data_IF_463266684001
#
_entry.id   IF_463266684001
#
_cell.length_a   1.000
_cell.length_b   1.000
_cell.length_c   1.000
_cell.angle_alpha   90.00
_cell.angle_beta   90.00
_cell.angle_gamma   90.00
#
_symmetry.space_group_name_H-M   'P 1'
#
loop_
_entity.id
_entity.type
_entity.pdbx_description
1 polymer ?
#
# COMPACT_ATOMS: atom_id res chain seq x y z
N UNK A 1 3.22 11.51 11.15
CA UNK A 1 3.13 10.47 9.89
C UNK A 1 4.00 11.50 8.76
N UNK A 2 4.02 10.60 7.40
CA UNK A 2 4.02 11.00 6.30
C UNK A 2 2.97 11.59 5.63
N UNK A 3 3.87 13.07 4.28
CA UNK A 3 3.42 13.86 3.67
C UNK A 3 2.73 13.31 2.72
N UNK A 4 1.35 12.75 2.15
CA UNK A 4 0.81 12.29 1.57
C UNK A 4 1.13 13.04 0.13
N UNK A 5 1.16 14.36 0.56
CA UNK A 5 1.07 15.10 -1.30
C UNK A 5 2.03 15.01 -1.81
N UNK A 6 3.63 14.49 -1.07
CA UNK A 6 4.85 14.25 -1.63
C UNK A 6 4.59 12.40 -2.69
N UNK A 7 3.46 11.82 -1.95
CA UNK A 7 3.46 10.72 -2.42
C UNK A 7 3.39 10.68 -4.21
N UNK A 8 4.17 10.04 -4.70
CA UNK A 8 3.81 10.40 -6.51
C UNK A 8 3.67 9.07 -6.99
N UNK A 9 2.54 9.42 -8.12
CA UNK A 9 1.94 7.87 -8.88
C UNK A 9 3.11 6.73 -9.20
N UNK A 10 3.06 4.90 -8.91
CA UNK A 10 3.87 4.15 -8.68
C UNK A 10 4.45 4.41 -7.28
N UNK A 11 4.29 5.13 -6.55
CA UNK A 11 5.22 5.55 -5.79
C UNK A 11 4.23 4.32 -4.08
N UNK A 12 5.23 3.70 -3.23
CA UNK A 12 5.00 3.32 -2.55
C UNK A 12 5.38 3.98 -0.91
N UNK A 13 4.72 4.89 -0.10
CA UNK A 13 4.95 5.12 1.63
C UNK A 13 4.78 3.63 2.71
N UNK A 14 5.66 3.17 3.30
CA UNK A 14 5.47 3.07 4.69
C UNK A 14 5.03 4.13 5.46
N UNK A 15 4.40 4.21 6.16
CA UNK A 15 3.67 5.01 7.24
C UNK A 15 2.39 4.49 8.52
N UNK A 16 2.90 4.66 10.00
CA UNK A 16 1.73 4.73 10.52
C UNK A 16 0.66 6.21 10.41
N UNK A 17 -0.83 4.88 10.72
CA UNK A 17 -1.47 6.47 11.02
C UNK A 17 -2.17 6.04 12.28
N UNK A 18 -2.54 7.13 12.85
CA UNK A 18 -2.57 7.72 14.31
C UNK A 18 -4.21 8.21 14.20
N UNK A 19 -4.69 8.02 15.94
CA UNK A 19 -5.78 8.73 16.49
C UNK A 19 -5.56 10.36 16.55
N UNK A 20 -6.85 10.95 16.79
CA UNK A 20 -6.56 12.24 17.04
C UNK A 20 -5.49 12.79 18.44
N UNK A 21 -5.59 11.45 19.60
CA UNK A 21 -4.52 12.00 20.16
C UNK A 21 -2.95 11.48 19.97
N UNK A 22 -2.77 11.39 18.79
CA UNK A 22 -1.60 10.69 17.72
C UNK A 22 -0.74 9.26 18.23
N UNK A 23 -1.77 8.77 19.14
CA UNK A 23 -1.66 7.31 19.48
C UNK A 23 -1.67 6.18 17.82
N UNK A 24 -0.82 5.74 17.60
CA UNK A 24 -0.77 4.72 16.11
C UNK A 24 -2.22 3.97 16.66
N UNK A 25 -3.21 3.81 15.46
CA UNK A 25 -4.24 3.13 15.36
C UNK A 25 -2.83 1.45 14.71
N UNK A 26 -2.60 1.97 13.46
CA UNK A 26 -1.71 0.74 12.73
C UNK A 26 -0.66 1.37 12.10
N UNK A 27 -0.15 0.84 11.46
CA UNK A 27 0.73 1.26 10.03
C UNK A 27 0.59 -0.11 8.93
N UNK A 28 1.67 0.46 7.71
CA UNK A 28 1.20 -0.51 6.73
C UNK A 28 2.31 0.06 5.59
N UNK A 29 1.61 0.12 4.41
CA UNK A 29 2.07 0.61 3.09
C UNK A 29 1.20 1.43 2.47
N UNK A 30 0.98 2.50 2.01
CA UNK A 30 0.18 3.29 0.75
C UNK A 30 0.53 3.42 0.18
N UNK A 31 -0.02 2.88 -1.39
CA UNK A 31 -0.05 2.52 -2.64
C UNK A 31 -0.57 4.31 -3.01
N UNK A 32 -0.09 5.10 -4.19
CA UNK A 32 -0.56 5.87 -5.62
C UNK A 32 -0.27 4.92 -6.60
N UNK A 33 -1.83 4.44 -6.58
CA UNK A 33 -2.15 3.07 -8.24
C UNK A 33 -2.07 4.54 -9.31
N UNK A 34 -2.63 5.31 -9.08
CA UNK A 34 -2.90 6.34 -10.00
C UNK A 34 -3.28 7.98 -9.55
N UNK A 35 -3.64 8.79 -10.50
CA UNK A 35 -3.74 10.03 -9.73
C UNK A 35 -4.94 10.35 -8.31
N UNK A 36 -5.43 9.32 -8.50
CA UNK A 36 -7.03 9.69 -7.69
C UNK A 36 -7.06 8.20 -6.74
N UNK A 37 -6.53 6.67 -7.29
CA UNK A 37 -6.52 5.47 -6.49
C UNK A 37 -5.37 5.17 -5.40
N UNK A 38 -5.57 4.64 -4.47
CA UNK A 38 -4.71 4.76 -3.35
C UNK A 38 -4.95 3.20 -3.00
N UNK A 39 -3.99 2.45 -2.46
CA UNK A 39 -4.25 1.06 -2.27
C UNK A 39 -3.49 1.28 -0.50
N UNK A 40 -4.26 1.13 0.55
CA UNK A 40 -3.86 0.80 1.71
C UNK A 40 -3.45 -0.86 2.31
N UNK A 41 -2.05 -1.44 2.40
CA UNK A 41 -1.44 -2.64 2.94
C UNK A 41 -1.54 -3.03 3.99
N UNK A 42 -2.66 -3.37 5.26
CA UNK A 42 -2.17 -3.23 6.78
C UNK A 42 -2.27 -4.67 7.32
N UNK A 43 -1.76 -4.80 8.61
CA UNK A 43 -1.87 -6.05 8.99
C UNK A 43 -3.38 -6.28 9.68
N UNK A 44 -3.79 -5.79 9.89
CA UNK A 44 -5.24 -5.98 10.87
C UNK A 44 -6.31 -5.41 9.73
N UNK A 45 -7.53 -5.74 9.91
CA UNK A 45 -8.83 -5.19 9.38
C UNK A 45 -8.87 -3.48 9.29
N UNK A 46 -8.98 -2.49 8.86
CA UNK A 46 -8.92 -1.20 9.05
C UNK A 46 -9.95 -0.37 8.17
N UNK A 47 -10.70 -1.21 7.84
CA UNK A 47 -11.84 -0.35 6.82
C UNK A 47 -12.99 0.46 7.87
N UNK A 48 -13.05 0.05 8.61
CA UNK A 48 -14.32 1.01 9.65
C UNK A 48 -13.17 1.78 10.28
N UNK A 49 -12.29 2.46 10.91
CA UNK A 49 -11.13 3.28 11.28
C UNK A 49 -10.87 4.48 9.68
N UNK A 50 -11.50 3.83 8.34
CA UNK A 50 -11.09 4.76 7.15
C UNK A 50 -12.39 5.30 7.07
N UNK A 51 -13.59 4.27 6.93
CA UNK A 51 -15.06 5.18 6.51
C UNK A 51 -15.55 5.99 7.94
N UNK A 52 -15.11 5.88 9.12
CA UNK A 52 -15.21 6.61 10.10
C UNK A 52 -14.58 8.14 9.82
N UNK A 53 -13.37 8.29 9.56
CA UNK A 53 -12.39 9.75 8.68
C UNK A 53 -12.84 10.08 7.14
N UNK A 54 -13.63 9.06 6.15
CA UNK A 54 -14.08 9.30 5.30
C UNK A 54 -15.37 10.56 5.19
N UNK A 55 -15.46 10.82 6.68
CA UNK A 55 -17.24 11.55 6.61
C UNK A 55 -16.46 13.16 6.12
N UNK A 56 -17.70 13.72 5.61
CA UNK A 56 -17.27 14.73 4.50
C UNK A 56 -16.76 14.59 3.41
N UNK A 57 -15.63 13.58 2.96
CA UNK A 57 -14.96 13.46 1.89
C UNK A 57 -15.33 13.04 0.63
N UNK A 58 -15.47 13.28 -0.51
CA UNK A 58 -15.93 12.84 -1.73
C UNK A 58 -14.79 11.38 -2.39
N UNK A 59 -15.04 10.46 -1.85
CA UNK A 59 -14.25 8.70 -1.82
C UNK A 59 -14.76 7.83 -1.40
N UNK A 60 -14.27 6.98 -2.59
CA UNK A 60 -15.24 5.42 -1.95
C UNK A 60 -14.16 4.75 -1.21
N UNK A 61 -14.57 3.76 -0.28
CA UNK A 61 -13.79 2.95 0.42
C UNK A 61 -13.89 1.82 0.40
N UNK A 62 -13.31 0.44 -0.49
CA UNK A 62 -13.65 -0.79 -0.86
C UNK A 62 -12.47 -1.88 0.24
N UNK A 63 -12.94 -2.38 0.56
CA UNK A 63 -12.14 -3.83 0.77
C UNK A 63 -11.64 -4.72 0.29
N UNK A 64 -10.68 -5.51 -0.58
CA UNK A 64 -10.33 -5.63 -1.71
C UNK A 64 -9.25 -7.05 -1.23
N UNK A 65 -9.11 -6.97 -0.01
CA UNK A 65 -8.53 -8.03 0.62
C UNK A 65 -9.05 -9.60 -0.05
N UNK A 66 -10.14 -9.89 0.24
CA UNK A 66 -10.55 -11.07 -0.58
C UNK A 66 -10.23 -11.59 -2.39
N UNK A 67 -9.66 -10.08 -2.88
CA UNK A 67 -9.58 -10.10 -4.30
C UNK A 67 -8.51 -9.72 -4.61
N UNK A 68 -7.27 -9.98 -3.59
CA UNK A 68 -5.83 -9.23 -4.28
C UNK A 68 -4.95 -10.21 -3.26
N UNK A 69 -4.09 -11.02 -4.21
CA UNK A 69 -3.05 -11.69 -3.44
C UNK A 69 -2.04 -10.51 -3.00
N UNK A 70 -1.26 -11.06 -2.11
CA UNK A 70 0.35 -10.35 -2.16
C UNK A 70 1.77 -11.86 -1.93
N UNK A 71 2.45 -11.79 -2.86
CA UNK A 71 3.54 -12.42 -2.13
C UNK A 71 4.54 -11.46 -2.30
N UNK A 72 5.75 -11.63 -1.91
CA UNK A 72 7.08 -11.40 -1.03
C UNK A 72 7.71 -12.56 -1.83
N UNK A 73 8.46 -12.31 -2.78
CA UNK A 73 9.60 -13.18 -3.39
C UNK A 73 10.92 -12.31 -2.69
N UNK A 74 11.70 -13.06 -2.30
CA UNK A 74 12.57 -12.08 -0.78
C UNK A 74 14.03 -13.59 -1.26
N UNK A 75 14.90 -12.68 -1.06
CA UNK A 75 16.53 -14.13 -1.28
C UNK A 75 17.22 -13.38 -2.00
N UNK A 76 18.25 -13.68 -1.93
CA UNK A 76 19.48 -13.49 -3.12
C UNK A 76 19.28 -13.99 -4.71
N UNK A 77 18.81 -14.73 -4.69
CA UNK A 77 17.88 -15.20 -6.01
C UNK A 77 16.95 -15.30 -6.67
N UNK A 78 15.90 -14.11 -5.37
CA UNK A 78 14.76 -13.44 -6.29
C UNK A 78 14.98 -13.24 -7.37
N UNK A 79 15.58 -12.55 -7.79
CA UNK A 79 15.53 -11.44 -9.39
C UNK A 79 15.43 -12.84 -10.14
N UNK A 80 16.65 -13.95 -10.55
CA UNK A 80 16.49 -14.84 -10.88
C UNK A 80 15.67 -15.73 -11.03
N UNK A 81 14.58 -15.90 -10.28
CA UNK A 81 13.41 -16.71 -9.48
C UNK A 81 12.36 -16.03 -10.58
N UNK A 82 12.37 -14.90 -10.58
CA UNK A 82 11.26 -13.94 -11.12
C UNK A 82 11.53 -13.73 -12.37
N UNK A 83 12.95 -13.19 -13.22
CA UNK A 83 13.00 -13.52 -14.54
C UNK A 83 13.24 -14.62 -15.46
N UNK A 84 13.09 -15.87 -14.46
CA UNK A 84 12.80 -16.98 -15.17
C UNK A 84 11.09 -17.39 -14.82
N UNK A 85 10.51 -16.93 -14.00
CA UNK A 85 8.57 -17.09 -13.86
C UNK A 85 8.37 -16.31 -14.82
N UNK A 86 8.95 -14.96 -15.65
CA UNK A 86 8.15 -13.98 -16.46
C UNK A 86 8.74 -14.43 -17.48
N UNK A 87 9.81 -14.67 -17.97
CA UNK A 87 10.61 -14.67 -19.32
C UNK A 87 11.34 -13.06 -19.54
N UNK A 88 10.65 -12.05 -18.44
CA UNK A 88 11.55 -10.92 -18.83
C UNK A 88 12.89 -10.75 -18.06
N UNK A 89 13.51 -9.84 -18.47
CA UNK A 89 14.53 -9.28 -17.78
C UNK A 89 14.33 -7.84 -16.98
N UNK A 90 14.85 -8.46 -15.48
CA UNK A 90 14.40 -7.25 -14.61
C UNK A 90 16.12 -6.39 -13.81
N UNK A 91 17.04 -6.41 -14.76
CA UNK A 91 18.20 -5.80 -14.93
C UNK A 91 18.36 -4.44 -14.21
N UNK A 92 17.26 -4.09 -14.63
CA UNK A 92 17.12 -2.36 -14.66
C UNK A 92 16.55 -1.62 -13.15
N UNK A 93 15.94 -2.81 -12.78
CA UNK A 93 15.45 -2.55 -11.31
C UNK A 93 16.52 -2.45 -10.82
N UNK A 94 16.48 -0.97 -9.97
CA UNK A 94 17.29 -0.21 -8.90
C UNK A 94 16.89 -0.84 -7.21
#
# INVERSE_FOLDING_TARGET
TRDAAKLKVGQVYYTPWCDEAGKVVDDGTVHRLDELTYRWTAAEPNLRWFRLNAAGLEVEIDDVSEQVAALALQGPLSRDVLEVATGESFADLR
#
